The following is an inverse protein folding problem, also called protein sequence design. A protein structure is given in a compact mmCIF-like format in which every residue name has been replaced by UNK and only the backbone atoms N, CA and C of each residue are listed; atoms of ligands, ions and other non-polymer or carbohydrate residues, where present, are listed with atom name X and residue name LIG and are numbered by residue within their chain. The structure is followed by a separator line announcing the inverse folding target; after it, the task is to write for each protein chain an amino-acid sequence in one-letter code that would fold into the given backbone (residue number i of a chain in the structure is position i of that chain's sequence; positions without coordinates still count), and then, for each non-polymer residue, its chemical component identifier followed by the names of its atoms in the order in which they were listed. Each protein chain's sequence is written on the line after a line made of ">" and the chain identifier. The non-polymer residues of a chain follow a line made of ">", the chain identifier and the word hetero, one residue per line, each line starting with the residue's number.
data_IF_127036594424
#
_entry.id   IF_127036594424
#
_cell.length_a   1.000
_cell.length_b   1.000
_cell.length_c   1.000
_cell.angle_alpha   90.00
_cell.angle_beta   90.00
_cell.angle_gamma   90.00
#
_symmetry.space_group_name_H-M   'P 1'
#
loop_
_entity.id
_entity.type
_entity.pdbx_description
1 polymer ?
#
# COMPACT_ATOMS: atom_id res chain seq x y z
N UNK A 1 -10.95 16.17 11.38
CA UNK A 1 -10.41 17.19 11.04
C UNK A 1 -9.79 16.02 10.96
N UNK A 2 -9.05 15.31 9.02
CA UNK A 2 -8.38 14.43 8.43
C UNK A 2 -6.93 14.30 9.09
N UNK A 3 -6.45 13.67 9.26
CA UNK A 3 -5.07 13.80 9.77
C UNK A 3 -3.78 13.52 8.42
N UNK A 4 -3.31 14.26 8.23
CA UNK A 4 -2.11 14.49 6.85
C UNK A 4 -0.97 14.37 7.22
N UNK A 5 0.07 13.21 6.95
CA UNK A 5 1.61 13.07 7.06
C UNK A 5 2.76 13.37 5.82
N UNK A 6 3.44 13.84 6.63
CA UNK A 6 4.42 14.08 5.32
C UNK A 6 5.85 13.94 5.94
N UNK A 7 6.40 12.31 5.76
CA UNK A 7 7.64 11.74 6.89
C UNK A 7 8.70 11.60 5.90
N UNK A 8 9.65 11.47 5.62
CA UNK A 8 10.45 11.25 4.83
C UNK A 8 11.64 9.93 6.10
N UNK A 9 11.81 8.90 4.69
CA UNK A 9 12.49 7.67 5.27
C UNK A 9 14.19 7.81 5.15
N UNK A 10 14.53 9.01 4.18
CA UNK A 10 16.16 9.36 4.34
C UNK A 10 16.86 9.29 5.34
N UNK A 11 17.91 8.68 6.01
CA UNK A 11 18.70 8.13 6.97
C UNK A 11 18.34 7.01 7.24
N UNK A 12 17.14 5.90 7.43
CA UNK A 12 16.98 4.99 7.28
C UNK A 12 17.98 4.20 6.65
N UNK A 13 17.97 2.60 7.42
CA UNK A 13 18.95 1.62 7.32
C UNK A 13 18.55 1.15 5.75
N UNK A 14 19.50 1.21 4.71
CA UNK A 14 19.14 1.02 3.53
C UNK A 14 18.71 2.40 2.46
N UNK A 15 18.72 3.18 3.10
CA UNK A 15 18.70 4.94 2.45
C UNK A 15 19.65 6.26 2.90
N UNK A 16 20.93 5.70 3.01
CA UNK A 16 21.82 6.52 4.45
C UNK A 16 22.69 6.68 3.44
N UNK A 17 23.10 6.86 1.64
CA UNK A 17 24.08 7.03 0.79
C UNK A 17 24.71 8.59 1.62
N UNK A 18 25.74 9.40 2.27
CA UNK A 18 26.76 10.08 2.54
C UNK A 18 26.78 10.81 1.56
N UNK A 19 27.06 10.37 0.28
CA UNK A 19 27.22 11.28 -0.96
C UNK A 19 26.62 11.45 -2.22
N UNK A 20 25.50 10.75 -1.80
CA UNK A 20 24.08 11.04 -3.10
C UNK A 20 23.11 11.19 -2.09
N UNK A 21 22.47 12.52 -2.57
CA UNK A 21 21.28 12.91 -2.39
C UNK A 21 20.25 12.49 -2.91
N UNK A 22 20.00 11.73 -4.42
CA UNK A 22 19.28 11.24 -5.35
C UNK A 22 19.03 9.73 -4.34
N UNK A 23 19.94 9.27 -4.18
CA UNK A 23 19.79 7.66 -3.89
C UNK A 23 18.98 8.07 -2.04
N UNK A 24 19.09 8.72 -1.07
CA UNK A 24 18.49 8.64 -0.52
C UNK A 24 16.96 9.75 -0.50
N UNK A 25 16.63 10.50 -2.03
CA UNK A 25 15.56 11.17 -1.74
C UNK A 25 14.63 10.18 -2.43
N UNK A 26 14.61 9.66 -3.75
CA UNK A 26 13.93 8.91 -4.67
C UNK A 26 13.32 7.85 -3.90
N UNK A 27 11.73 7.77 -3.73
CA UNK A 27 10.77 6.83 -3.04
C UNK A 27 10.92 6.97 -1.61
N UNK A 28 11.74 7.94 -0.70
CA UNK A 28 11.64 7.96 0.74
C UNK A 28 10.56 8.53 1.16
N UNK A 29 9.65 9.73 1.16
CA UNK A 29 8.40 9.78 1.45
C UNK A 29 7.21 8.29 1.11
N UNK A 30 7.15 7.89 -0.06
CA UNK A 30 6.54 6.60 -0.26
C UNK A 30 7.10 5.80 0.83
N UNK A 31 8.22 5.01 1.62
CA UNK A 31 8.86 3.95 2.06
C UNK A 31 8.53 4.92 3.65
N UNK A 32 8.50 5.62 3.70
CA UNK A 32 8.10 6.36 5.03
C UNK A 32 6.37 6.03 5.41
N UNK A 33 6.09 6.89 4.47
CA UNK A 33 4.21 6.71 4.47
C UNK A 33 3.90 5.10 4.49
N UNK A 34 4.48 4.13 3.85
CA UNK A 34 4.17 2.89 3.58
C UNK A 34 4.59 2.36 5.17
N UNK A 35 5.19 2.64 5.85
CA UNK A 35 5.62 2.07 7.49
C UNK A 35 4.28 2.42 8.01
N UNK A 36 3.78 3.95 7.84
CA UNK A 36 2.94 4.29 8.91
C UNK A 36 1.58 3.80 8.22
N UNK A 37 1.48 3.74 7.15
CA UNK A 37 -0.17 2.69 6.72
C UNK A 37 -0.41 1.66 6.93
N UNK A 38 0.90 0.55 7.10
CA UNK A 38 0.84 -0.67 7.33
C UNK A 38 0.48 -0.90 9.02
N UNK A 39 1.15 0.45 9.93
CA UNK A 39 1.20 0.28 10.95
C UNK A 39 -0.31 0.81 11.54
N UNK A 40 -1.14 1.26 10.77
CA UNK A 40 -2.45 1.69 10.72
C UNK A 40 -3.42 0.61 10.24
N UNK A 41 -3.28 -0.28 9.41
CA UNK A 41 -3.92 -1.27 8.87
C UNK A 41 -3.43 -2.61 9.44
N UNK A 42 -2.27 -2.89 9.69
CA UNK A 42 -2.25 -4.07 10.62
C UNK A 42 -2.31 -4.05 11.96
N UNK A 43 -2.08 -2.99 12.92
CA UNK A 43 -2.77 -2.54 14.20
C UNK A 43 -3.96 -2.47 14.17
N UNK A 44 -4.89 -2.58 12.96
CA UNK A 44 -6.35 -2.47 13.36
C UNK A 44 -6.96 -1.22 13.07
N UNK A 45 -6.11 0.07 13.31
CA UNK A 45 -6.89 1.40 13.58
C UNK A 45 -7.90 1.38 12.54
N UNK A 46 -7.75 1.55 11.45
CA UNK A 46 -8.88 1.41 9.88
C UNK A 46 -10.17 0.75 10.23
N UNK A 47 -9.96 -0.15 11.22
CA UNK A 47 -11.11 -1.29 11.46
C UNK A 47 -11.97 -0.32 12.84
N UNK A 48 -11.36 0.00 13.49
CA UNK A 48 -11.37 0.47 15.06
C UNK A 48 -12.41 2.44 14.45
N UNK A 49 -11.60 2.67 13.68
CA UNK A 49 -12.49 3.91 12.86
C UNK A 49 -12.24 4.29 11.87
N UNK A 50 -13.43 3.54 11.30
CA UNK A 50 -13.57 3.89 9.56
C UNK A 50 -14.05 4.70 9.07
N UNK A 51 -14.37 5.65 9.48
CA UNK A 51 -14.55 7.35 9.40
C UNK A 51 -12.69 8.19 9.29
N UNK A 52 -12.14 7.46 9.98
CA UNK A 52 -11.03 8.66 9.48
C UNK A 52 -10.26 8.20 8.31
N UNK A 53 -9.78 9.34 7.76
CA UNK A 53 -9.01 9.48 6.71
C UNK A 53 -7.84 10.25 6.74
N UNK A 54 -6.50 9.64 6.29
CA UNK A 54 -5.46 10.06 6.14
C UNK A 54 -4.71 9.90 5.09
N UNK A 55 -4.22 11.50 4.92
CA UNK A 55 -3.35 11.81 3.93
C UNK A 55 -1.96 11.44 4.10
N UNK A 56 -1.41 10.84 2.84
CA UNK A 56 0.04 10.57 2.66
C UNK A 56 0.60 11.48 1.47
N UNK A 57 1.32 12.14 2.42
CA UNK A 57 1.76 13.04 0.92
C UNK A 57 3.26 12.91 0.36
N UNK A 58 3.00 13.32 -0.43
CA UNK A 58 4.49 13.53 -1.83
C UNK A 58 5.37 12.19 -2.11
N UNK A 59 4.32 11.21 -1.70
CA UNK A 59 5.00 9.61 -1.95
C UNK A 59 4.59 9.35 -2.75
N UNK A 60 3.65 9.91 -4.24
CA UNK A 60 3.86 9.34 -5.05
C UNK A 60 1.91 8.50 -4.85
N UNK A 61 1.20 8.25 -5.60
CA UNK A 61 -0.26 7.53 -5.78
C UNK A 61 0.08 5.64 -5.94
N UNK A 62 0.75 5.24 -6.81
CA UNK A 62 1.72 4.24 -7.31
C UNK A 62 1.90 3.36 -6.37
N UNK A 63 2.49 3.73 -5.17
CA UNK A 63 2.56 2.58 -3.89
C UNK A 63 1.44 2.28 -3.34
N UNK A 64 0.90 2.92 -3.04
CA UNK A 64 -0.92 3.18 -2.40
C UNK A 64 -1.44 1.54 -3.44
N UNK A 65 -1.29 1.61 -4.67
CA UNK A 65 -2.03 0.78 -5.57
C UNK A 65 -0.98 -0.82 -5.44
N UNK A 66 0.09 -0.22 -5.22
CA UNK A 66 1.44 -1.69 -4.97
C UNK A 66 0.88 -2.52 -3.76
N UNK A 67 0.62 -1.74 -2.54
CA UNK A 67 0.31 -2.05 -1.48
C UNK A 67 -0.61 -2.82 -1.43
N UNK A 68 -1.91 -1.96 -1.75
CA UNK A 68 -3.70 -3.03 -2.19
C UNK A 68 -3.38 -3.96 -2.61
N UNK A 69 -2.45 -4.20 -3.66
CA UNK A 69 -2.51 -5.43 -5.11
C UNK A 69 -1.85 -6.32 -4.17
N UNK A 70 -0.34 -5.97 -2.88
CA UNK A 70 0.05 -7.21 -2.43
C UNK A 70 -0.72 -7.50 -1.26
N UNK A 71 -1.35 -6.91 -0.38
CA UNK A 71 -2.51 -6.96 0.71
C UNK A 71 -3.51 -8.13 0.22
N UNK A 72 -3.87 -7.90 -1.02
CA UNK A 72 -4.73 -9.08 -1.68
C UNK A 72 -4.41 -10.35 -2.10
N UNK A 73 -3.26 -10.44 -2.67
CA UNK A 73 -2.16 -11.78 -3.07
C UNK A 73 -2.07 -12.39 -1.59
N UNK A 74 -1.59 -11.21 -0.93
CA UNK A 74 -1.02 -12.57 0.60
C UNK A 74 -1.61 -12.43 1.28
N UNK A 75 -3.00 -12.21 1.65
CA UNK A 75 -4.42 -12.80 2.05
C UNK A 75 -4.85 -13.86 1.73
N UNK A 76 -5.02 -14.21 0.49
CA UNK A 76 -5.61 -15.08 -0.62
C UNK A 76 -4.29 -16.27 -0.11
N UNK A 77 -2.62 -16.26 0.00
CA UNK A 77 -1.49 -17.50 0.31
C UNK A 77 -1.93 -17.44 1.72
N UNK A 78 -2.08 -16.44 2.83
CA UNK A 78 -1.74 -16.50 4.19
C UNK A 78 -2.67 -15.74 5.35
N UNK A 79 -4.12 -15.97 4.95
CA UNK A 79 -5.02 -15.65 5.97
C UNK A 79 -4.82 -17.14 6.72
N UNK A 80 -5.72 -16.74 7.71
CA UNK A 80 -5.32 -17.79 8.60
C UNK A 80 -5.82 -19.52 8.31
N UNK A 81 -6.41 -19.75 6.92
CA UNK A 81 -7.11 -21.22 6.80
C UNK A 81 -5.34 -21.19 5.76
N UNK A 82 -5.13 -20.33 4.74
CA UNK A 82 -4.53 -20.44 3.70
C UNK A 82 -3.07 -20.75 4.43
N UNK A 83 -2.68 -20.26 5.51
CA UNK A 83 -1.35 -20.55 6.32
C UNK A 83 -1.19 -21.66 6.67
N UNK A 84 -2.19 -22.80 6.58
CA UNK A 84 -1.77 -24.29 7.04
C UNK A 84 -1.40 -24.72 6.16
N UNK A 85 -1.47 -24.60 5.17
CA UNK A 85 -0.83 -24.96 3.62
C UNK A 85 0.86 -25.46 4.03
N UNK A 86 1.72 -24.16 4.80
CA UNK A 86 2.66 -24.43 5.37
C UNK A 86 3.32 -24.44 6.53
N UNK A 87 2.00 -25.09 7.13
CA UNK A 87 2.23 -25.64 8.57
C UNK A 87 3.05 -26.87 8.84
N UNK A 88 4.25 -26.59 9.46
CA UNK A 88 5.19 -28.19 9.41
C UNK A 88 4.59 -28.93 10.37
N UNK A 89 3.46 -28.97 10.89
CA UNK A 89 2.69 -30.22 11.71
C UNK A 89 2.12 -31.01 10.62
N UNK A 90 1.87 -30.56 9.26
CA UNK A 90 1.19 -30.96 8.27
C UNK A 90 1.74 -31.96 7.49
N UNK A 91 3.41 -31.53 7.41
CA UNK A 91 3.75 -32.51 6.34
C UNK A 91 4.06 -33.91 6.66
N UNK A 92 4.01 -34.31 5.12
CA UNK A 92 4.45 -36.06 5.54
C UNK A 92 5.09 -36.53 5.78
N UNK A 93 6.39 -36.35 6.53
CA UNK A 93 7.36 -36.68 6.67
C UNK A 93 7.94 -37.78 6.37
N UNK A 94 6.91 -38.91 5.99
CA UNK A 94 6.84 -40.19 5.54
C UNK A 94 7.04 -40.26 3.59
N UNK A 95 6.35 -39.40 3.44
CA UNK A 95 6.46 -39.15 1.48
C UNK A 95 7.56 -38.57 1.30
N UNK A 96 7.78 -37.39 2.10
CA UNK A 96 9.08 -36.61 2.02
C UNK A 96 10.43 -37.57 1.98
N UNK A 97 10.26 -38.52 2.77
CA UNK A 97 11.55 -39.57 3.15
C UNK A 97 11.99 -40.40 2.04
N UNK A 98 10.05 -41.01 1.38
CA UNK A 98 10.09 -41.51 0.20
C UNK A 98 10.97 -40.78 -1.06
N UNK A 99 10.71 -39.93 -1.07
CA UNK A 99 11.08 -38.96 -2.49
C UNK A 99 12.60 -38.69 -2.84
N UNK A 100 12.88 -38.06 -1.27
CA UNK A 100 14.53 -38.31 -0.94
C UNK A 100 15.19 -39.65 -1.25
N UNK A 101 14.44 -40.87 -0.38
CA UNK A 101 15.19 -42.54 -0.91
C UNK A 101 15.50 -42.36 -2.40
N UNK A 102 14.01 -42.69 -3.08
CA UNK A 102 13.93 -42.65 -4.45
C UNK A 102 14.60 -41.62 -5.71
N UNK A 103 14.69 -40.20 -5.66
CA UNK A 103 15.26 -39.29 -6.23
C UNK A 103 16.01 -38.58 -6.04
N UNK A 104 16.74 -38.77 -4.57
CA UNK A 104 17.61 -37.30 -4.16
C UNK A 104 19.41 -38.13 -4.04
N UNK A 105 19.46 -39.55 -3.96
CA UNK A 105 20.55 -39.88 -4.10
C UNK A 105 22.13 -39.01 -4.18
N UNK A 106 21.71 -38.40 -5.22
CA UNK A 106 22.88 -37.41 -6.02
C UNK A 106 23.27 -36.89 -4.90
N UNK A 107 21.88 -36.08 -4.40
CA UNK A 107 22.03 -35.01 -3.19
C UNK A 107 22.93 -35.35 -1.84
N UNK A 108 21.84 -36.39 -1.46
CA UNK A 108 22.52 -37.06 0.13
C UNK A 108 23.87 -37.74 -0.04
N UNK A 109 24.24 -37.94 -1.57
CA UNK A 109 25.96 -38.76 -1.83
C UNK A 109 25.80 -39.94 -0.24
N UNK A 110 24.74 -40.96 -0.73
CA UNK A 110 24.43 -41.56 -0.09
C UNK A 110 24.87 -42.06 1.18
N UNK A 111 24.23 -40.52 2.11
CA UNK A 111 23.82 -40.44 3.53
C UNK A 111 22.76 -40.73 3.79
N UNK A 112 21.98 -41.74 4.52
CA UNK A 112 20.52 -42.09 5.35
C UNK A 112 19.90 -40.54 5.15
N UNK A 113 18.81 -40.93 5.16
CA UNK A 113 17.67 -39.50 5.49
C UNK A 113 17.42 -39.85 6.85
N UNK A 114 17.27 -39.04 7.56
CA UNK A 114 16.84 -38.44 9.07
C UNK A 114 15.49 -38.07 8.90
N UNK A 115 14.66 -38.97 9.15
CA UNK A 115 13.06 -38.12 9.25
C UNK A 115 13.04 -36.93 10.57
N UNK A 116 14.00 -36.99 11.61
CA UNK A 116 13.50 -36.28 12.86
C UNK A 116 14.09 -35.07 12.41
N UNK A 117 14.92 -34.86 11.19
CA UNK A 117 15.46 -33.53 11.03
C UNK A 117 15.30 -33.29 9.46
N UNK A 118 14.40 -33.78 8.64
CA UNK A 118 14.46 -34.15 7.27
C UNK A 118 13.71 -32.73 6.99
N UNK A 119 12.58 -32.44 7.54
CA UNK A 119 11.50 -30.90 6.95
C UNK A 119 12.21 -29.55 7.42
N UNK A 120 13.52 -29.89 8.44
CA UNK A 120 14.32 -28.48 8.84
C UNK A 120 15.36 -28.68 7.75
N UNK A 121 15.97 -29.57 7.47
CA UNK A 121 17.12 -29.44 6.48
C UNK A 121 16.73 -29.47 5.18
N UNK A 122 15.49 -29.30 4.97
CA UNK A 122 14.72 -29.18 3.51
C UNK A 122 14.27 -28.20 3.02
N UNK A 123 13.61 -27.16 4.04
CA UNK A 123 12.47 -26.47 4.00
C UNK A 123 13.44 -25.23 4.81
N UNK A 124 14.81 -25.55 5.67
CA UNK A 124 14.97 -24.67 6.06
C UNK A 124 14.48 -24.33 7.79
N UNK A 125 14.97 -23.97 8.55
CA UNK A 125 14.49 -23.13 9.30
C UNK A 125 14.73 -21.60 9.27
N UNK A 126 13.47 -20.52 10.06
CA UNK A 126 13.77 -18.94 9.67
C UNK A 126 15.53 -18.67 10.27
N UNK A 127 15.86 -18.22 9.53
CA UNK A 127 17.30 -18.04 9.67
C UNK A 127 17.58 -16.42 9.99
N UNK A 128 16.76 -16.29 10.30
CA UNK A 128 16.93 -14.79 11.07
C UNK A 128 16.81 -14.61 12.52
N UNK A 129 18.06 -14.11 13.82
CA UNK A 129 18.22 -14.34 14.43
C UNK A 129 17.05 -13.73 15.82
N UNK A 130 16.01 -12.58 15.21
CA UNK A 130 15.15 -12.00 15.88
C UNK A 130 14.31 -13.05 15.71
N UNK A 131 13.67 -13.85 15.00
CA UNK A 131 12.31 -14.44 14.63
C UNK A 131 11.89 -15.38 14.81
N UNK A 132 11.11 -15.31 15.93
CA UNK A 132 10.06 -16.78 16.39
C UNK A 132 9.09 -16.80 15.98
N UNK A 133 8.56 -18.12 15.92
CA UNK A 133 7.60 -18.90 15.26
C UNK A 133 5.97 -18.12 15.88
N UNK A 134 4.82 -18.26 15.19
CA UNK A 134 3.77 -17.05 15.58
C UNK A 134 2.90 -17.82 16.85
N UNK A 135 2.67 -17.45 17.64
CA UNK A 135 1.85 -18.18 18.60
C UNK A 135 -0.13 -17.89 18.67
N UNK A 136 -0.65 -18.79 19.09
CA UNK A 136 -2.04 -19.02 18.50
C UNK A 136 -2.51 -17.79 17.54
N UNK A 137 -3.02 -16.61 18.19
CA UNK A 137 -3.89 -15.99 17.16
C UNK A 137 -3.14 -14.79 16.41
N UNK A 138 -1.96 -15.00 16.55
CA UNK A 138 0.03 -14.15 15.98
C UNK A 138 -0.02 -15.19 14.27
N UNK A 139 -0.55 -16.56 14.07
CA UNK A 139 -0.56 -16.88 12.47
C UNK A 139 -1.81 -16.03 12.19
N UNK A 140 -2.74 -15.49 12.56
CA UNK A 140 -3.63 -14.89 11.36
C UNK A 140 -3.25 -13.11 10.91
N UNK A 141 -1.78 -13.13 10.35
CA UNK A 141 -1.89 -11.78 9.69
C UNK A 141 -2.38 -10.61 10.16
N UNK A 142 -3.48 -11.23 9.49
CA UNK A 142 -4.48 -9.95 9.30
C UNK A 142 -5.68 -9.64 10.21
N UNK A 143 -5.49 -10.30 11.49
CA UNK A 143 -6.60 -10.68 12.24
C UNK A 143 -7.24 -9.14 12.79
N UNK A 144 -5.99 -8.44 13.31
CA UNK A 144 -6.19 -6.76 13.93
C UNK A 144 -6.68 -5.99 13.06
N UNK A 145 -6.80 -6.54 11.52
CA UNK A 145 -7.19 -5.60 10.49
C UNK A 145 -8.88 -6.14 10.41
N UNK A 146 -9.03 -7.26 10.72
CA UNK A 146 -10.42 -7.72 10.57
C UNK A 146 -10.73 -8.41 9.32
N UNK A 147 -9.91 -8.82 8.82
CA UNK A 147 -9.78 -9.36 6.90
C UNK A 147 -10.68 -10.56 7.22
N UNK A 148 -11.68 -10.78 6.68
CA UNK A 148 -12.38 -11.89 6.24
C UNK A 148 -12.38 -12.16 4.44
N UNK A 149 -12.62 -11.27 3.74
CA UNK A 149 -12.87 -10.89 2.38
C UNK A 149 -11.67 -10.28 2.02
N UNK A 150 -11.55 -10.38 0.64
CA UNK A 150 -10.58 -9.56 -0.45
C UNK A 150 -11.32 -7.88 -0.58
N UNK A 151 -12.70 -8.07 -0.34
CA UNK A 151 -13.69 -7.08 -0.33
C UNK A 151 -13.34 -5.78 1.53
N UNK A 152 -12.99 -6.38 2.59
CA UNK A 152 -12.43 -5.96 3.56
C UNK A 152 -11.11 -4.98 3.47
N UNK A 153 -10.30 -5.37 2.46
CA UNK A 153 -9.28 -5.06 2.34
C UNK A 153 -9.47 -3.82 1.93
N UNK A 154 -10.31 -3.78 0.92
CA UNK A 154 -10.77 -2.48 0.00
C UNK A 154 -11.73 -1.40 1.39
N UNK A 155 -12.15 -2.24 2.17
CA UNK A 155 -12.89 -0.99 2.93
C UNK A 155 -11.95 -0.58 3.81
N UNK A 156 -10.28 -1.12 4.28
CA UNK A 156 -9.81 -1.11 5.25
C UNK A 156 -8.46 -0.36 4.61
N UNK A 157 -8.28 -0.03 3.16
CA UNK A 157 -6.97 0.39 2.81
C UNK A 157 -7.51 1.49 2.02
N UNK A 158 -8.85 0.99 0.90
CA UNK A 158 -9.05 2.07 0.21
C UNK A 158 -10.05 3.09 0.55
N UNK A 159 -10.63 3.02 1.34
CA UNK A 159 -11.03 3.95 1.73
C UNK A 159 -11.16 5.00 2.74
N UNK A 160 -9.50 4.53 3.81
CA UNK A 160 -9.10 5.67 4.51
C UNK A 160 -8.20 6.04 4.34
N UNK A 161 -7.61 5.82 3.35
CA UNK A 161 -6.23 6.34 3.12
C UNK A 161 -6.20 7.45 1.49
N UNK A 162 -5.35 8.17 1.40
CA UNK A 162 -5.40 9.12 0.20
C UNK A 162 -3.97 9.56 0.11
N UNK A 163 -3.65 9.70 -1.22
CA UNK A 163 -1.85 9.47 -1.31
C UNK A 163 -1.83 10.55 -2.84
N UNK A 164 -0.50 11.13 -1.64
CA UNK A 164 -0.44 12.65 -2.26
C UNK A 164 0.71 12.11 -3.82
N UNK A 165 -0.12 12.67 -5.10
CA UNK A 165 1.20 12.62 -5.95
C UNK A 165 1.42 14.52 -6.58
N UNK A 166 2.06 14.47 -6.82
CA UNK A 166 2.95 15.67 -7.24
C UNK A 166 2.62 16.14 -9.01
N UNK A 167 2.83 17.02 -9.68
CA UNK A 167 2.31 17.65 -10.76
C UNK A 167 2.37 16.54 -11.96
N UNK A 168 3.89 16.19 -11.97
CA UNK A 168 4.39 15.79 -13.06
C UNK A 168 4.55 14.09 -13.33
N UNK A 169 4.02 13.68 -11.87
CA UNK A 169 4.09 12.60 -11.26
C UNK A 169 3.13 11.33 -12.63
N UNK A 170 3.86 10.90 -13.02
CA UNK A 170 3.27 9.72 -14.21
C UNK A 170 2.89 8.71 -13.47
N UNK A 171 3.44 8.49 -12.36
CA UNK A 171 3.32 6.88 -12.05
C UNK A 171 1.59 7.20 -11.16
N UNK A 172 1.38 8.02 -10.88
CA UNK A 172 -0.27 8.13 -10.91
C UNK A 172 -1.41 7.78 -11.62
N UNK A 173 -1.23 7.35 -13.09
CA UNK A 173 -1.71 6.22 -13.58
C UNK A 173 -2.14 5.02 -13.05
N UNK A 174 -1.21 4.27 -12.46
CA UNK A 174 -1.67 3.18 -11.46
C UNK A 174 -1.99 2.77 -10.58
N UNK A 175 -2.76 4.64 -10.17
CA UNK A 175 -3.95 4.48 -8.54
C UNK A 175 -5.06 4.53 -9.75
N UNK A 176 -5.21 4.85 -11.03
CA UNK A 176 -6.47 5.32 -12.02
C UNK A 176 -6.68 3.73 -12.49
N UNK A 177 -5.79 2.92 -12.77
CA UNK A 177 -5.56 1.49 -13.49
C UNK A 177 -6.96 0.53 -12.93
N UNK A 178 -8.13 0.45 -12.96
CA UNK A 178 -9.16 -0.58 -12.69
C UNK A 178 -8.43 -1.69 -13.72
N UNK A 179 -7.59 -1.87 -14.27
CA UNK A 179 -7.52 -2.81 -15.15
C UNK A 179 -6.71 -3.99 -14.02
N UNK A 180 -5.16 -3.28 -13.81
CA UNK A 180 -4.15 -4.09 -12.75
C UNK A 180 -5.12 -3.85 -11.61
N UNK A 181 -5.51 -3.16 -10.53
CA UNK A 181 -5.80 -2.89 -9.11
C UNK A 181 -7.16 -3.73 -8.85
N UNK A 182 -7.17 -5.06 -8.35
CA UNK A 182 -7.97 -5.62 -7.31
C UNK A 182 -9.21 -4.90 -7.83
N UNK A 183 -10.29 -6.03 -7.29
CA UNK A 183 -11.50 -5.44 -7.75
C UNK A 183 -11.78 -4.53 -8.36
N UNK A 184 -11.16 -4.31 -9.54
CA UNK A 184 -11.33 -2.97 -10.56
C UNK A 184 -11.24 -2.17 -9.52
N UNK A 185 -10.54 -1.69 -8.74
CA UNK A 185 -10.79 -0.85 -7.79
C UNK A 185 -9.90 0.83 -7.94
N UNK A 186 -10.41 2.11 -8.04
CA UNK A 186 -9.35 3.08 -8.53
C UNK A 186 -8.75 3.31 -6.92
N UNK A 187 -7.53 3.58 -6.72
CA UNK A 187 -6.77 4.23 -5.32
C UNK A 187 -7.22 6.14 -5.53
N UNK A 188 -7.44 6.07 -4.05
CA UNK A 188 -7.81 7.46 -3.87
C UNK A 188 -6.01 8.75 -4.49
N UNK A 189 -5.53 8.67 -5.49
CA UNK A 189 -4.97 9.93 -5.56
C UNK A 189 -4.94 11.12 -5.19
N UNK A 190 -4.27 12.26 -4.72
CA UNK A 190 -4.63 13.34 -4.31
C UNK A 190 -3.36 14.39 -4.69
N UNK A 191 -4.07 15.43 -5.37
CA UNK A 191 -3.05 16.52 -6.39
C UNK A 191 -2.39 16.73 -4.91
N UNK A 192 -0.85 17.26 -4.92
CA UNK A 192 0.04 18.26 -4.03
C UNK A 192 1.18 19.10 -5.16
N UNK A 193 1.17 20.55 -4.68
CA UNK A 193 1.68 21.34 -5.47
C UNK A 193 3.16 21.55 -5.30
N UNK A 194 3.29 20.99 -4.18
CA UNK A 194 4.90 20.95 -3.83
C UNK A 194 5.44 22.34 -3.72
N UNK A 195 4.94 23.28 -3.23
CA UNK A 195 5.54 25.18 -3.84
C UNK A 195 6.18 24.53 -2.43
N UNK A 196 7.95 25.16 -2.72
CA UNK A 196 8.96 25.78 -1.86
C UNK A 196 9.72 24.77 -1.71
N UNK A 197 9.66 23.42 -2.77
CA UNK A 197 10.96 22.54 -3.17
C UNK A 197 11.54 22.52 -4.07
N UNK A 198 12.51 22.55 -4.33
CA UNK A 198 13.34 22.81 -5.19
C UNK A 198 13.65 22.68 -6.98
N UNK A 199 12.23 21.40 -6.66
CA UNK A 199 11.67 20.91 -8.60
C UNK A 199 10.82 22.06 -8.88
N UNK A 200 10.50 23.06 -7.91
CA UNK A 200 9.19 23.65 -8.27
C UNK A 200 9.42 25.02 -8.08
N UNK A 201 9.87 25.47 -9.34
CA UNK A 201 10.19 27.14 -9.15
C UNK A 201 9.69 28.00 -9.67
N UNK A 202 8.78 28.24 -9.96
CA UNK A 202 7.88 28.20 -10.25
C UNK A 202 6.49 27.96 -9.91
N UNK A 203 5.77 29.04 -8.95
CA UNK A 203 4.58 28.61 -8.07
C UNK A 203 3.42 28.79 -9.28
N UNK A 204 3.41 28.97 -10.08
CA UNK A 204 2.17 29.36 -10.65
C UNK A 204 1.65 27.98 -11.88
N UNK A 205 2.76 27.41 -12.37
CA UNK A 205 3.30 26.06 -13.13
C UNK A 205 2.67 25.08 -12.89
N UNK A 206 2.57 24.63 -11.34
CA UNK A 206 2.24 23.18 -10.92
C UNK A 206 0.86 22.41 -11.20
N UNK A 207 -0.14 22.82 -11.43
CA UNK A 207 -1.62 22.91 -11.67
C UNK A 207 -1.80 22.41 -13.10
N UNK A 208 -0.67 23.46 -13.96
CA UNK A 208 -1.07 23.68 -15.66
C UNK A 208 -0.05 22.61 -15.85
N UNK A 209 0.99 22.28 -15.60
CA UNK A 209 1.57 21.07 -15.84
C UNK A 209 1.04 19.41 -15.68
N UNK A 210 0.27 19.82 -14.25
CA UNK A 210 -0.38 18.87 -14.35
C UNK A 210 -1.48 18.03 -15.45
N UNK A 211 -1.83 19.05 -16.05
CA UNK A 211 -2.72 18.74 -17.31
C UNK A 211 -1.60 17.81 -18.48
N UNK A 212 -0.65 18.17 -18.51
CA UNK A 212 0.30 17.30 -19.39
C UNK A 212 0.22 15.89 -19.67
N UNK A 213 -0.23 15.20 -18.20
CA UNK A 213 -0.59 13.77 -17.82
C UNK A 213 -1.99 13.49 -18.96
N UNK A 214 -2.84 14.45 -19.06
CA UNK A 214 -3.97 14.50 -19.79
C UNK A 214 -3.63 14.50 -21.45
N UNK A 215 -2.97 15.50 -21.52
CA UNK A 215 -2.36 15.37 -23.24
C UNK A 215 -1.78 14.16 -23.70
N UNK A 216 -0.99 13.58 -23.07
CA UNK A 216 0.29 12.82 -23.52
C UNK A 216 -1.10 10.97 -23.00
N UNK A 217 -2.00 11.56 -22.74
CA UNK A 217 -2.86 9.78 -22.34
C UNK A 217 -2.18 8.98 -21.18
N UNK A 218 -1.46 9.46 -20.26
CA UNK A 218 -0.99 9.02 -19.05
C UNK A 218 -2.32 8.39 -18.65
N UNK A 219 -3.41 9.58 -17.90
CA UNK A 219 -4.43 9.68 -17.55
C UNK A 219 -5.78 10.45 -18.23
N UNK A 220 -6.46 10.21 -18.15
CA UNK A 220 -7.74 10.50 -18.60
C UNK A 220 -8.05 11.99 -17.96
N UNK A 221 -9.17 12.81 -18.73
CA UNK A 221 -9.79 14.47 -18.17
C UNK A 221 -10.38 14.36 -16.69
N UNK A 222 -11.15 12.59 -16.61
CA UNK A 222 -12.29 12.13 -15.79
C UNK A 222 -11.04 11.69 -14.30
N UNK A 223 -10.21 11.54 -14.79
CA UNK A 223 -9.11 10.59 -13.42
C UNK A 223 -8.35 12.16 -13.51
N UNK A 224 -8.13 12.77 -14.10
CA UNK A 224 -7.36 14.07 -13.92
C UNK A 224 -8.34 15.34 -12.91
N UNK A 225 -9.93 15.09 -12.93
CA UNK A 225 -10.56 15.23 -12.01
C UNK A 225 -10.73 14.84 -10.93
N UNK A 226 -10.98 13.62 -10.76
CA UNK A 226 -10.30 12.85 -9.29
C UNK A 226 -9.30 13.76 -8.46
N UNK A 227 -8.23 13.56 -9.26
CA UNK A 227 -6.94 13.57 -8.45
C UNK A 227 -7.05 15.30 -7.76
N UNK A 228 -7.42 16.09 -8.78
CA UNK A 228 -6.99 17.76 -8.71
C UNK A 228 -8.91 18.17 -7.73
N UNK A 229 -9.28 17.52 -7.84
CA UNK A 229 -10.63 18.18 -6.82
C UNK A 229 -12.01 17.14 -6.24
N UNK A 230 -11.81 16.21 -7.04
CA UNK A 230 -13.05 14.99 -6.40
C UNK A 230 -12.57 14.15 -5.14
N UNK A 231 -11.12 13.60 -5.48
CA UNK A 231 -10.82 12.52 -3.78
C UNK A 231 -10.30 14.26 -2.92
N UNK A 232 -9.72 15.04 -3.05
CA UNK A 232 -9.22 16.00 -2.39
C UNK A 232 -10.63 16.46 -1.68
N UNK A 233 -11.56 16.78 -2.13
CA UNK A 233 -12.86 17.28 -1.43
C UNK A 233 -13.37 16.39 -0.82
N UNK A 234 -13.46 14.84 -1.16
CA UNK A 234 -13.99 13.72 -0.90
C UNK A 234 -12.94 13.39 1.01
N UNK A 235 -11.75 13.70 0.73
CA UNK A 235 -11.08 13.62 1.90
C UNK A 235 -11.16 14.62 3.46
N UNK A 236 -11.41 15.68 2.39
CA UNK A 236 -12.10 16.59 3.63
C UNK A 236 -13.51 16.55 4.12
N UNK A 237 -14.27 15.87 2.88
CA UNK A 237 -15.73 16.38 3.48
C UNK A 237 -16.03 14.85 4.35
N UNK A 238 -15.65 13.72 3.91
CA UNK A 238 -15.63 12.75 4.82
C UNK A 238 -15.55 12.22 6.31
N UNK A 239 -14.83 13.20 6.01
CA UNK A 239 -14.14 13.35 7.97
C UNK A 239 -14.37 14.55 8.23
N UNK A 240 -14.92 15.49 7.63
CA UNK A 240 -16.10 16.78 8.64
C UNK A 240 -16.76 17.47 6.83
N UNK A 241 -18.17 16.51 7.10
CA UNK A 241 -18.69 17.61 6.20
C UNK A 241 -19.23 19.16 5.80
N UNK A 242 -18.96 19.68 7.25
CA UNK A 242 -19.08 21.06 7.49
C UNK A 242 -17.81 21.57 7.12
N UNK A 243 -16.29 20.64 6.40
CA UNK A 243 -15.04 21.63 6.48
C UNK A 243 -15.26 22.86 5.42
N UNK A 244 -15.75 23.23 5.21
CA UNK A 244 -16.19 24.23 3.59
C UNK A 244 -17.18 25.08 4.16
N UNK A 245 -17.65 25.05 4.88
CA UNK A 245 -19.12 25.97 5.44
C UNK A 245 -18.52 27.50 5.95
N UNK A 246 -19.36 28.39 5.34
CA UNK A 246 -18.76 30.08 5.31
C UNK A 246 -17.54 30.13 4.92
N UNK A 247 -17.03 29.41 3.31
CA UNK A 247 -15.94 29.53 2.58
C UNK A 247 -16.53 29.85 1.46
N UNK A 248 -16.00 30.18 0.26
CA UNK A 248 -15.93 30.38 -1.28
C UNK A 248 -16.10 29.33 -1.60
N UNK A 249 -15.85 28.21 -1.30
CA UNK A 249 -15.50 26.60 -2.28
C UNK A 249 -16.87 25.98 -1.42
N UNK A 250 -17.98 26.41 -0.65
CA UNK A 250 -19.32 26.11 -0.70
C UNK A 250 -19.98 26.81 -1.14
N UNK A 251 -19.96 28.18 -1.20
CA UNK A 251 -20.92 29.09 -2.41
C UNK A 251 -20.46 28.74 -3.86
N UNK A 252 -19.28 27.65 -4.41
CA UNK A 252 -19.55 27.73 -5.69
C UNK A 252 -19.82 26.35 -5.73
N UNK A 253 -19.88 25.60 -4.69
CA UNK A 253 -20.34 24.22 -4.81
C UNK A 253 -22.08 24.19 -4.56
N UNK A 254 -22.67 25.29 -4.21
CA UNK A 254 -24.26 25.13 -4.20
C UNK A 254 -24.66 25.89 -5.48
N UNK A 255 -23.65 26.85 -6.31
CA UNK A 255 -24.09 27.14 -7.54
C UNK A 255 -24.11 26.06 -8.46
N UNK A 256 -23.20 25.45 -8.46
CA UNK A 256 -22.86 24.32 -9.13
C UNK A 256 -24.02 23.34 -8.97
N UNK A 257 -24.38 22.91 -8.01
CA UNK A 257 -25.60 21.91 -8.30
C UNK A 257 -27.13 22.45 -8.45
N UNK A 258 -27.44 23.34 -8.73
CA UNK A 258 -28.24 24.55 -9.13
C UNK A 258 -28.40 24.48 -10.54
N UNK A 259 -27.38 24.47 -11.50
CA UNK A 259 -27.15 24.36 -12.96
C UNK A 259 -27.29 23.11 -13.63
N UNK A 260 -28.34 23.72 -14.41
CA UNK A 260 -28.63 21.81 -15.21
C UNK A 260 -27.48 21.51 -16.13
N UNK A 261 -27.16 20.23 -15.66
CA UNK A 261 -26.14 19.37 -16.22
C UNK A 261 -25.89 19.67 -17.91
#
# INVERSE_FOLDING_TARGET
>A
MPVTTHYGSQGWTGRQSISNYMFNHIGHFADGSQAFAKALFFGGVTRRFPGLRVGLLEGGADWGSHVFTHLVDRFEKRNRNAVQNYNPAHADVELLAALFEKYGAELTKGKPVNKATLLRDSLGTSALPHSRDPEGDELDDFLAAGIESVEDIRERWVKPFYFGAEADDRTVAAAFNTKVNPLNTRINAIWSSDIGHWDVPDLTEPLAESWDLVEQGVISAADFRALVFENPYRFYTEANPAFFEGTDIATKLNAASVAPR
#
